data_IF_401847983347
#
_entry.id   IF_401847983347
#
_cell.length_a   1.000
_cell.length_b   1.000
_cell.length_c   1.000
_cell.angle_alpha   90.00
_cell.angle_beta   90.00
_cell.angle_gamma   90.00
#
_symmetry.space_group_name_H-M   'P 1'
#
loop_
_entity.id
_entity.type
_entity.pdbx_description
1 polymer ?
#
# COMPACT_ATOMS: atom_id res chain seq x y z
N UNK A 1 18.43 -1.18 -0.74
CA UNK A 1 18.02 -1.94 -2.23
C UNK A 1 16.64 -1.80 -2.09
N UNK A 2 15.68 -1.40 -3.21
CA UNK A 2 14.38 -2.20 -2.91
C UNK A 2 14.23 -3.28 -4.13
N UNK A 3 13.05 -3.99 -3.82
CA UNK A 3 13.13 -5.08 -4.77
C UNK A 3 11.63 -5.09 -5.86
N UNK A 4 11.50 -5.37 -6.61
CA UNK A 4 10.60 -5.57 -7.15
C UNK A 4 9.79 -6.37 -7.06
N UNK A 5 8.51 -6.60 -6.93
CA UNK A 5 7.52 -7.80 -6.78
C UNK A 5 6.09 -7.45 -7.49
N UNK A 6 5.60 -8.58 -7.96
CA UNK A 6 4.70 -8.45 -8.70
C UNK A 6 3.56 -8.99 -8.01
N UNK A 7 1.96 -8.71 -7.36
CA UNK A 7 1.22 -9.34 -6.61
C UNK A 7 -0.50 -9.10 -6.78
N UNK A 8 -0.86 -10.09 -6.73
CA UNK A 8 -2.26 -9.66 -7.28
C UNK A 8 -3.27 -9.87 -6.01
N UNK A 9 -4.15 -9.00 -6.20
CA UNK A 9 -4.95 -8.23 -5.07
C UNK A 9 -6.40 -7.92 -5.64
N UNK A 10 -7.24 -8.15 -4.79
CA UNK A 10 -9.05 -7.66 -4.78
C UNK A 10 -8.58 -6.17 -5.53
N UNK A 11 -9.69 -6.05 -6.52
CA UNK A 11 -9.91 -4.94 -7.61
C UNK A 11 -10.74 -3.96 -6.45
N UNK A 12 -11.34 -4.26 -5.77
CA UNK A 12 -12.16 -3.02 -4.67
C UNK A 12 -10.67 -2.56 -3.80
N UNK A 13 -10.06 -3.15 -3.38
CA UNK A 13 -8.47 -2.89 -2.91
C UNK A 13 -7.66 -2.25 -3.42
N UNK A 14 -7.83 -2.46 -5.21
CA UNK A 14 -6.27 -1.65 -5.53
C UNK A 14 -7.17 -0.27 -6.00
N UNK A 15 -8.80 -0.36 -5.95
CA UNK A 15 -9.28 0.79 -6.66
C UNK A 15 -9.42 2.09 -5.51
N UNK A 16 -9.68 1.72 -3.69
CA UNK A 16 -9.03 2.18 -2.48
C UNK A 16 -7.49 2.85 -3.02
N UNK A 17 -6.86 1.93 -3.04
CA UNK A 17 -5.36 2.20 -3.14
C UNK A 17 -5.02 3.36 -4.23
N UNK A 18 -6.00 3.28 -5.15
CA UNK A 18 -5.60 4.67 -6.24
C UNK A 18 -6.41 5.98 -5.79
N UNK A 19 -7.37 5.87 -5.44
CA UNK A 19 -7.87 7.35 -5.00
C UNK A 19 -6.99 7.51 -3.52
N UNK A 20 -6.78 6.92 -2.86
CA UNK A 20 -5.16 7.79 -2.06
C UNK A 20 -4.18 8.23 -2.68
N UNK A 21 -3.79 7.73 -3.86
CA UNK A 21 -3.06 8.17 -4.58
C UNK A 21 -3.70 9.55 -5.41
N UNK A 22 -4.59 9.85 -5.58
CA UNK A 22 -5.34 10.61 -6.25
C UNK A 22 -5.61 11.99 -5.32
N UNK A 23 -6.09 11.60 -4.19
CA UNK A 23 -6.34 12.45 -2.94
C UNK A 23 -4.55 13.16 -2.33
N UNK A 24 -3.73 12.61 -2.77
CA UNK A 24 -1.96 13.19 -2.93
C UNK A 24 -1.69 12.57 -0.85
N UNK A 25 -2.29 11.28 -0.54
CA UNK A 25 -2.11 11.07 0.51
C UNK A 25 -1.02 9.74 0.16
N UNK A 26 -0.90 9.24 -0.88
CA UNK A 26 0.34 8.98 -1.45
C UNK A 26 0.84 8.91 -2.70
N UNK A 27 2.03 8.81 -2.89
CA UNK A 27 2.79 9.66 -4.12
C UNK A 27 2.88 8.54 -4.68
N UNK A 28 2.60 7.01 -4.85
CA UNK A 28 1.98 5.97 -5.78
C UNK A 28 1.68 4.76 -5.11
N UNK A 29 1.14 3.51 -6.02
CA UNK A 29 0.57 2.63 -5.30
C UNK A 29 1.59 1.54 -4.33
N UNK A 30 3.03 1.57 -4.81
CA UNK A 30 4.26 0.90 -4.10
C UNK A 30 4.61 1.82 -2.66
N UNK A 31 4.47 3.33 -2.75
CA UNK A 31 4.67 4.06 -1.45
C UNK A 31 3.22 3.84 -0.55
N UNK A 32 2.03 3.52 -1.05
CA UNK A 32 1.10 3.14 -0.21
C UNK A 32 0.74 1.88 -0.06
N UNK A 33 1.12 1.02 -0.36
CA UNK A 33 1.50 -0.55 0.28
C UNK A 33 2.65 -0.65 0.62
N UNK A 34 3.81 0.23 0.96
CA UNK A 34 4.88 -0.05 1.74
C UNK A 34 4.49 0.66 3.07
N UNK A 35 3.97 1.71 2.49
CA UNK A 35 3.05 2.55 4.18
C UNK A 35 2.28 1.71 5.12
N UNK A 36 1.53 0.73 4.34
CA UNK A 36 0.28 -0.08 5.07
C UNK A 36 1.05 -1.21 5.72
N UNK A 37 2.25 -1.67 5.21
CA UNK A 37 2.69 -2.77 5.83
C UNK A 37 3.65 -2.97 6.61
N UNK A 38 4.20 -1.51 6.71
CA UNK A 38 5.16 -0.68 7.59
C UNK A 38 4.60 -0.35 8.97
N UNK A 39 3.09 0.02 9.17
CA UNK A 39 1.78 0.06 9.90
C UNK A 39 1.15 -1.38 10.28
N UNK A 40 1.22 -2.06 9.42
CA UNK A 40 0.57 -3.54 10.09
C UNK A 40 2.12 -4.20 10.98
N UNK A 41 3.03 -4.10 10.83
CA UNK A 41 4.12 -4.38 10.87
C UNK A 41 4.71 -3.72 12.47
N UNK A 42 3.96 -2.29 13.01
CA UNK A 42 4.00 -1.79 13.94
C UNK A 42 2.96 -2.37 14.70
N UNK A 43 1.82 -2.76 14.08
CA UNK A 43 0.73 -3.11 14.63
C UNK A 43 0.90 -5.07 14.83
N UNK A 44 2.39 -5.71 15.56
CA UNK A 44 1.82 -6.55 15.90
C UNK A 44 2.22 -6.19 17.54
N UNK A 45 0.87 -5.72 18.11
CA UNK A 45 0.43 -5.75 19.83
C UNK A 45 -0.78 -7.12 19.89
N UNK A 46 -0.04 -8.01 20.16
CA UNK A 46 -0.67 -9.96 20.81
C UNK A 46 -1.62 -10.42 20.05
#
# INVERSE_FOLDING_TARGET
MKQRVTLTIDKDLLGWLDGKVDEKIFANRSHGLEFLAKKKKQTIVL
#
